data_IF_612229944877
#
_entry.id   IF_612229944877
#
_cell.length_a   1.000
_cell.length_b   1.000
_cell.length_c   1.000
_cell.angle_alpha   90.00
_cell.angle_beta   90.00
_cell.angle_gamma   90.00
#
_symmetry.space_group_name_H-M   'P 1'
#
loop_
_entity.id
_entity.type
_entity.pdbx_description
1 polymer ?
#
# COMPACT_ATOMS: atom_id res chain seq x y z
N UNK A 1 18.33 14.43 -12.41
CA UNK A 1 17.41 15.44 -11.66
C UNK A 1 18.57 14.61 -10.25
N UNK A 2 18.86 15.52 -8.78
CA UNK A 2 19.25 15.03 -8.14
C UNK A 2 17.76 15.40 -7.24
N UNK A 3 17.27 13.81 -6.69
CA UNK A 3 16.00 13.82 -6.50
C UNK A 3 16.21 14.13 -4.73
N UNK A 4 15.72 14.82 -3.85
CA UNK A 4 15.77 14.85 -2.35
C UNK A 4 15.90 13.54 -1.42
N UNK A 5 14.90 12.71 -2.19
CA UNK A 5 14.43 11.80 -1.44
C UNK A 5 14.24 10.63 -2.95
N UNK A 6 15.02 9.29 -1.85
CA UNK A 6 14.67 8.27 -3.56
C UNK A 6 13.32 7.61 -3.15
N UNK A 7 12.58 7.39 -2.33
CA UNK A 7 11.47 6.60 -2.00
C UNK A 7 10.29 7.73 -1.29
N UNK A 8 8.97 7.68 -1.71
CA UNK A 8 8.12 7.75 -0.70
C UNK A 8 7.12 7.01 -0.24
N UNK A 9 6.71 7.32 1.31
CA UNK A 9 6.35 6.08 2.08
C UNK A 9 5.51 6.68 2.39
N UNK A 10 3.80 6.99 1.69
CA UNK A 10 2.43 7.32 2.12
C UNK A 10 1.89 6.43 3.06
N UNK A 11 1.66 6.95 3.86
CA UNK A 11 0.64 6.26 4.97
C UNK A 11 -0.53 6.51 4.77
N UNK A 12 -1.07 5.71 3.90
CA UNK A 12 -2.51 5.17 3.26
C UNK A 12 -3.21 4.66 3.99
N UNK A 13 -3.48 4.67 5.46
CA UNK A 13 -4.31 4.11 6.56
C UNK A 13 -5.66 4.09 6.06
N UNK A 14 -5.97 3.05 5.19
CA UNK A 14 -7.51 2.94 4.51
C UNK A 14 -8.59 2.46 5.59
N UNK A 15 -8.24 1.61 6.74
CA UNK A 15 -9.00 1.28 7.86
C UNK A 15 -9.30 2.84 8.58
N UNK A 16 -8.73 3.81 7.99
CA UNK A 16 -9.49 5.44 9.22
C UNK A 16 -10.33 5.70 7.73
N UNK A 17 -10.24 5.22 6.68
CA UNK A 17 -10.84 5.86 5.36
C UNK A 17 -11.76 5.36 5.14
N UNK A 18 -12.33 4.16 4.75
CA UNK A 18 -12.51 3.03 4.12
C UNK A 18 -12.87 1.64 4.72
N UNK A 19 -13.55 0.45 3.90
CA UNK A 19 -13.85 -0.75 4.42
C UNK A 19 -14.33 -1.56 3.10
N UNK A 20 -14.15 -2.61 3.09
CA UNK A 20 -14.74 -3.82 2.10
C UNK A 20 -13.32 -3.83 0.68
N UNK A 21 -13.17 -4.99 0.46
CA UNK A 21 -12.29 -4.75 -0.72
C UNK A 21 -12.22 -4.46 -1.66
N UNK A 22 -13.61 -4.29 -2.63
CA UNK A 22 -13.38 -3.21 -3.83
C UNK A 22 -13.18 -1.76 -3.25
N UNK A 23 -13.51 -1.16 -2.10
CA UNK A 23 -12.99 0.18 -1.88
C UNK A 23 -11.90 0.47 -1.28
N UNK A 24 -11.19 -1.10 -0.64
CA UNK A 24 -9.71 -0.81 -0.58
C UNK A 24 -8.79 -0.84 -2.02
N UNK A 25 -9.17 -1.33 -2.54
CA UNK A 25 -8.45 -1.41 -3.95
C UNK A 25 -8.17 0.03 -4.72
N UNK A 26 -9.46 0.64 -4.69
CA UNK A 26 -9.63 2.09 -5.14
C UNK A 26 -8.65 2.98 -4.27
N UNK A 27 -8.99 2.93 -3.08
CA UNK A 27 -8.26 3.90 -2.11
C UNK A 27 -6.53 3.86 -2.08
N UNK A 28 -6.29 2.42 -2.30
CA UNK A 28 -4.51 1.99 -2.33
C UNK A 28 -4.28 2.86 -3.29
N UNK A 29 -5.35 2.34 -4.47
CA UNK A 29 -4.30 2.42 -6.13
C UNK A 29 -4.77 4.48 -6.51
N UNK A 30 -5.99 4.73 -5.95
CA UNK A 30 -5.62 6.33 -6.00
C UNK A 30 -4.45 7.05 -5.10
N UNK A 31 -3.67 6.78 -3.54
CA UNK A 31 -3.03 6.95 -2.67
C UNK A 31 -1.69 6.66 -3.79
N UNK A 32 -1.61 5.66 -4.22
CA UNK A 32 -0.23 5.52 -4.97
C UNK A 32 -0.31 6.29 -6.38
N UNK A 33 -1.50 6.35 -7.10
CA UNK A 33 -1.10 7.48 -8.12
C UNK A 33 -0.90 8.93 -8.04
N UNK A 34 -1.38 9.39 -6.59
CA UNK A 34 -1.31 10.61 -6.12
C UNK A 34 0.06 11.52 -6.20
N UNK A 35 1.22 10.32 -5.62
CA UNK A 35 2.34 10.00 -5.46
C UNK A 35 2.83 10.95 -6.54
N UNK A 36 2.93 9.69 -7.77
CA UNK A 36 3.60 9.73 -9.25
C UNK A 36 3.37 11.47 -10.37
N UNK A 37 1.61 11.65 -9.78
CA UNK A 37 0.84 12.98 -10.54
C UNK A 37 1.65 14.38 -9.53
N UNK A 38 1.81 14.80 -8.29
CA UNK A 38 2.20 15.19 -7.67
C UNK A 38 3.93 15.64 -7.29
N UNK A 39 4.84 14.29 -7.68
CA UNK A 39 5.95 14.18 -8.26
C UNK A 39 6.25 15.12 -9.49
N UNK A 40 5.53 14.79 -10.47
CA UNK A 40 5.69 15.09 -11.98
C UNK A 40 6.60 13.75 -12.66
N UNK A 41 7.01 13.08 -11.89
CA UNK A 41 7.55 11.76 -12.10
C UNK A 41 6.54 10.26 -12.13
N UNK A 42 6.21 9.65 -12.97
CA UNK A 42 5.47 8.51 -13.88
C UNK A 42 6.74 7.21 -13.01
N UNK A 43 7.28 7.33 -12.77
CA UNK A 43 8.20 6.23 -12.26
C UNK A 43 8.87 6.00 -11.05
N UNK A 44 8.63 7.62 -10.31
CA UNK A 44 9.03 7.99 -8.71
C UNK A 44 9.11 6.81 -7.81
N UNK A 45 9.92 6.42 -7.31
CA UNK A 45 9.64 4.40 -6.39
C UNK A 45 8.59 5.09 -4.90
N UNK A 46 7.86 4.10 -4.85
CA UNK A 46 7.19 4.40 -3.67
C UNK A 46 6.57 3.49 -2.83
N UNK A 47 6.97 3.36 -1.62
CA UNK A 47 6.62 2.38 -0.53
C UNK A 47 5.67 2.33 0.25
N UNK A 48 4.22 2.32 -0.40
CA UNK A 48 3.04 2.23 0.32
C UNK A 48 3.29 2.01 1.73
N UNK A 49 2.23 2.53 3.33
CA UNK A 49 2.11 1.90 4.10
C UNK A 49 0.78 2.10 3.79
N UNK A 50 0.06 0.70 4.45
CA UNK A 50 -1.26 0.27 4.07
C UNK A 50 -1.61 0.42 5.98
N UNK A 51 -3.23 0.06 6.29
CA UNK A 51 -3.78 0.01 7.20
C UNK A 51 -3.33 -0.52 8.32
N UNK A 52 -4.22 -0.35 9.33
CA UNK A 52 -3.96 -1.03 10.43
C UNK A 52 -3.83 -2.17 10.62
N UNK A 53 -3.12 -2.99 10.73
CA UNK A 53 -3.10 -4.63 10.71
C UNK A 53 -4.42 -5.28 11.62
N UNK A 54 -4.23 -5.08 12.86
CA UNK A 54 -5.49 -5.52 13.94
C UNK A 54 -6.49 -4.97 13.26
N UNK A 55 -6.87 -4.17 12.69
CA UNK A 55 -8.24 -3.88 11.93
C UNK A 55 -8.43 -4.06 10.26
N UNK A 56 -7.46 -4.92 9.95
CA UNK A 56 -7.73 -4.83 8.18
C UNK A 56 -8.20 -6.45 8.15
N UNK A 57 -8.57 -6.63 7.83
CA UNK A 57 -9.31 -8.15 7.32
C UNK A 57 -8.55 -8.29 6.36
N UNK A 58 -7.91 -9.87 6.44
CA UNK A 58 -7.23 -10.22 5.60
C UNK A 58 -7.76 -10.13 3.88
N UNK A 59 -9.25 -10.34 3.85
CA UNK A 59 -9.82 -9.97 2.29
C UNK A 59 -9.78 -8.55 1.66
N UNK A 60 -9.48 -7.97 2.73
CA UNK A 60 -8.77 -6.33 2.48
C UNK A 60 -7.35 -6.16 1.75
N UNK A 61 -6.58 -6.42 3.22
CA UNK A 61 -5.33 -6.90 2.42
C UNK A 61 -4.89 -7.24 1.55
N UNK A 62 -5.46 -8.27 0.99
CA UNK A 62 -5.50 -8.94 -0.34
C UNK A 62 -5.59 -7.69 -1.39
N UNK A 63 -6.27 -6.88 -1.54
CA UNK A 63 -7.24 -6.31 -2.51
C UNK A 63 -6.23 -4.95 -1.98
N UNK A 64 -6.06 -4.74 -1.28
CA UNK A 64 -3.98 -3.72 -0.71
C UNK A 64 -3.19 -4.51 -1.92
N UNK A 65 -2.76 -5.28 -1.78
CA UNK A 65 -1.51 -5.95 -2.11
C UNK A 65 -2.27 -5.61 -4.08
N UNK A 66 -3.21 -6.05 -4.50
CA UNK A 66 -3.29 -6.23 -5.44
C UNK A 66 -3.17 -4.50 -5.91
N UNK A 67 -3.80 -3.63 -5.38
CA UNK A 67 -3.68 -2.48 -5.42
C UNK A 67 -1.86 -2.20 -5.54
N UNK A 68 -0.84 -2.36 -4.77
CA UNK A 68 0.29 -2.33 -4.71
C UNK A 68 0.95 -3.36 -6.09
N UNK A 69 0.53 -4.78 -6.40
CA UNK A 69 1.34 -5.43 -7.57
C UNK A 69 0.74 -4.59 -8.98
N UNK A 70 -0.06 -3.68 -9.04
CA UNK A 70 -1.25 -3.54 -10.39
C UNK A 70 -0.21 -1.60 -10.55
N UNK A 71 0.25 -1.42 -9.79
CA UNK A 71 1.05 -0.23 -9.58
C UNK A 71 2.44 0.03 -9.82
N UNK A 72 3.12 -1.34 -9.32
CA UNK A 72 4.30 -1.68 -9.75
C UNK A 72 4.96 -0.48 -8.56
N UNK A 73 4.58 -0.53 -7.42
CA UNK A 73 5.37 0.16 -6.48
C UNK A 73 6.68 -1.01 -6.02
N UNK A 74 7.75 -0.38 -5.20
CA UNK A 74 8.79 -0.77 -4.99
C UNK A 74 8.50 -1.60 -3.72
N UNK A 75 7.29 -1.51 -3.04
CA UNK A 75 7.22 -2.00 -1.74
C UNK A 75 6.03 -2.15 -1.13
N UNK A 76 5.72 -2.42 0.04
CA UNK A 76 4.20 -2.45 0.96
C UNK A 76 4.66 -2.96 2.33
N UNK A 77 3.76 -1.95 2.95
CA UNK A 77 3.49 -2.74 4.63
C UNK A 77 2.27 -2.01 5.24
N UNK A 78 2.21 -3.30 6.38
CA UNK A 78 0.65 -2.73 6.79
C UNK A 78 1.75 -2.31 8.55
N UNK A 79 0.95 -1.52 8.86
CA UNK A 79 0.63 -0.79 10.74
C UNK A 79 0.37 -1.66 11.59
N UNK A 80 1.00 -1.97 12.68
CA UNK A 80 2.07 -2.25 12.46
C UNK A 80 2.61 -3.84 12.78
N UNK A 81 4.02 -4.03 12.59
CA UNK A 81 4.33 -5.59 12.80
C UNK A 81 3.72 -6.26 14.15
N UNK A 82 3.75 -5.78 15.13
CA UNK A 82 3.43 -6.88 16.26
C UNK A 82 2.05 -7.17 16.34
N UNK A 83 0.66 -6.78 15.77
CA UNK A 83 -0.70 -6.82 15.54
C UNK A 83 -0.38 -7.00 14.01
N UNK A 84 0.40 -7.55 12.73
CA UNK A 84 -0.03 -8.30 11.96
C UNK A 84 0.10 -10.05 11.99
N UNK A 85 -1.14 -10.32 11.36
CA UNK A 85 -1.23 -12.08 11.49
C UNK A 85 -0.64 -12.62 10.64
N UNK A 86 -0.39 -13.97 10.59
CA UNK A 86 0.02 -14.63 9.90
C UNK A 86 -0.27 -14.84 8.57
N UNK A 87 -1.92 -14.78 8.57
CA UNK A 87 -2.32 -14.74 7.06
C UNK A 87 -2.32 -13.30 6.29
N UNK A 88 -2.27 -11.95 6.98
CA UNK A 88 -1.59 -11.07 6.41
C UNK A 88 -0.46 -10.92 5.89
N UNK A 89 0.23 -11.76 6.33
CA UNK A 89 1.71 -12.04 6.11
C UNK A 89 2.03 -12.68 5.13
N UNK A 90 0.74 -13.81 4.59
CA UNK A 90 1.26 -14.66 3.54
C UNK A 90 0.46 -13.70 2.21
N UNK A 91 -0.26 -12.89 2.75
CA UNK A 91 -0.96 -11.93 1.45
C UNK A 91 -0.12 -10.93 0.93
N UNK A 92 0.58 -10.37 1.85
CA UNK A 92 2.07 -9.60 2.15
C UNK A 92 3.37 -10.32 1.21
N UNK A 93 3.37 -11.14 1.32
CA UNK A 93 4.48 -12.05 0.27
C UNK A 93 4.47 -12.61 -0.73
N UNK A 94 3.15 -11.84 -1.29
CA UNK A 94 2.80 -11.85 -2.77
C UNK A 94 3.07 -11.11 -3.67
N UNK A 95 3.46 -10.17 -2.40
CA UNK A 95 4.00 -8.29 -3.88
C UNK A 95 5.80 -8.85 -4.05
N UNK A 96 6.61 -10.03 -3.22
CA UNK A 96 7.91 -10.20 -4.10
C UNK A 96 7.68 -11.35 -5.01
N UNK A 97 6.61 -11.69 -5.18
CA UNK A 97 6.70 -13.11 -6.04
C UNK A 97 5.36 -12.59 -7.53
#
# INVERSE_FOLDING_TARGET
MNARYDVFLSMAYWTYRTSGPKRVLRYSRSALEIVRSKTGDPKVPVHVIGGIAGRAPVTEVRSFVRAVKNFEAVGASLYDFPITSEEQWDEMQRINR
#
